data_IF_558854040811
#
_entry.id   IF_558854040811
#
_cell.length_a   1.000
_cell.length_b   1.000
_cell.length_c   1.000
_cell.angle_alpha   90.00
_cell.angle_beta   90.00
_cell.angle_gamma   90.00
#
_symmetry.space_group_name_H-M   'P 1'
#
loop_
_entity.id
_entity.type
_entity.pdbx_description
1 polymer ?
#
# COMPACT_ATOMS: atom_id res chain seq x y z
N UNK A 1 -87.11 11.58 10.87
CA UNK A 1 -87.56 11.96 8.99
C UNK A 1 -86.06 10.97 8.62
N UNK A 2 -86.34 10.05 7.46
CA UNK A 2 -86.05 9.76 6.52
C UNK A 2 -85.01 9.02 6.80
N UNK A 3 -83.74 7.80 6.20
CA UNK A 3 -84.28 6.60 6.69
C UNK A 3 -83.15 5.50 5.64
N UNK A 4 -83.12 4.10 6.57
CA UNK A 4 -82.18 2.85 6.16
C UNK A 4 -81.06 2.65 6.32
N UNK A 5 -80.88 1.83 6.71
CA UNK A 5 -80.98 0.48 6.80
C UNK A 5 -80.27 -0.25 7.53
N UNK A 6 -80.55 -1.35 8.60
CA UNK A 6 -80.12 -2.28 9.46
C UNK A 6 -80.22 -3.73 8.81
N UNK A 7 -79.06 -4.59 9.43
CA UNK A 7 -79.11 -6.14 9.07
C UNK A 7 -78.28 -6.26 8.15
N UNK A 8 -77.84 -7.62 7.95
CA UNK A 8 -77.39 -8.87 9.17
C UNK A 8 -76.31 -9.70 8.09
N UNK A 9 -75.74 -10.88 9.35
CA UNK A 9 -76.27 -12.04 9.46
C UNK A 9 -74.79 -12.57 9.92
N UNK A 10 -74.56 -13.11 11.19
CA UNK A 10 -74.79 -14.47 11.66
C UNK A 10 -74.05 -15.56 11.37
N UNK A 11 -73.31 -16.26 11.71
CA UNK A 11 -72.86 -17.78 12.31
C UNK A 11 -72.19 -18.78 10.90
N UNK A 12 -71.59 -19.53 11.73
CA UNK A 12 -71.76 -20.82 10.87
C UNK A 12 -70.12 -21.67 10.38
N UNK A 13 -70.04 -22.72 11.35
CA UNK A 13 -69.40 -23.58 10.42
C UNK A 13 -69.64 -24.06 9.44
N UNK A 14 -68.92 -24.66 8.59
CA UNK A 14 -68.92 -25.90 7.93
C UNK A 14 -67.93 -26.36 7.19
N UNK A 15 -67.44 -27.70 7.26
CA UNK A 15 -66.44 -28.13 6.19
C UNK A 15 -66.64 -28.43 4.88
N UNK A 16 -65.51 -28.64 3.85
CA UNK A 16 -65.23 -29.05 2.83
C UNK A 16 -66.53 -28.73 1.61
N UNK A 17 -65.54 -28.49 0.25
CA UNK A 17 -65.20 -29.04 -0.63
C UNK A 17 -64.10 -28.29 -2.08
N UNK A 18 -63.71 -29.22 -2.26
CA UNK A 18 -62.34 -29.35 -3.51
C UNK A 18 -62.44 -27.62 -4.64
N UNK A 19 -61.23 -28.10 -4.90
CA UNK A 19 -60.77 -27.95 -6.19
C UNK A 19 -60.92 -26.93 -7.30
N UNK A 20 -60.65 -26.08 -7.67
CA UNK A 20 -58.85 -26.69 -8.38
C UNK A 20 -58.76 -25.52 -9.32
N UNK A 21 -57.17 -25.33 -9.71
CA UNK A 21 -56.20 -24.94 -10.14
C UNK A 21 -56.63 -22.80 -10.44
N UNK A 22 -55.34 -22.04 -10.66
CA UNK A 22 -53.50 -22.14 -10.97
C UNK A 22 -53.15 -20.51 -11.12
N UNK A 23 -52.05 -20.74 -11.38
CA UNK A 23 -50.77 -20.98 -11.07
C UNK A 23 -49.63 -20.29 -11.00
N UNK A 24 -48.60 -20.74 -10.35
CA UNK A 24 -47.17 -20.43 -10.29
C UNK A 24 -46.79 -19.02 -9.94
N UNK A 25 -45.60 -18.10 -8.91
CA UNK A 25 -44.18 -18.94 -9.04
C UNK A 25 -43.49 -19.38 -7.83
N UNK A 26 -42.24 -20.13 -8.10
CA UNK A 26 -41.77 -20.82 -6.78
C UNK A 26 -40.17 -19.95 -6.51
N UNK A 27 -39.60 -20.20 -5.55
CA UNK A 27 -38.26 -20.58 -4.88
C UNK A 27 -38.11 -19.66 -3.82
N UNK A 28 -37.10 -20.58 -2.93
CA UNK A 28 -36.73 -21.70 -2.88
C UNK A 28 -35.99 -21.64 -1.67
N UNK A 29 -36.18 -23.02 -1.00
CA UNK A 29 -35.09 -23.14 0.23
C UNK A 29 -33.94 -23.64 0.67
N UNK A 30 -33.07 -23.11 1.33
CA UNK A 30 -32.14 -23.51 2.05
C UNK A 30 -31.27 -22.16 2.89
N UNK A 31 -31.67 -22.79 4.51
CA UNK A 31 -30.63 -22.41 5.32
C UNK A 31 -29.49 -23.01 5.33
N UNK A 32 -28.51 -22.61 4.22
CA UNK A 32 -27.42 -23.62 4.41
C UNK A 32 -26.52 -23.02 5.50
N UNK A 33 -25.68 -23.79 5.81
CA UNK A 33 -24.38 -23.75 6.67
C UNK A 33 -23.66 -23.12 6.28
N UNK A 34 -23.37 -21.71 6.99
CA UNK A 34 -22.14 -20.89 6.52
C UNK A 34 -20.94 -21.39 6.71
N UNK A 35 -19.92 -22.33 5.97
CA UNK A 35 -18.83 -22.59 5.90
C UNK A 35 -17.93 -21.37 6.07
N UNK A 36 -17.13 -20.90 7.12
CA UNK A 36 -16.45 -20.10 7.38
C UNK A 36 -15.16 -20.48 6.59
N UNK A 37 -15.27 -20.40 4.85
CA UNK A 37 -14.07 -20.06 3.88
C UNK A 37 -13.08 -18.79 5.01
N UNK A 38 -12.60 -19.10 6.08
CA UNK A 38 -11.13 -18.46 6.33
C UNK A 38 -10.33 -18.00 4.89
N UNK A 39 -9.79 -16.62 4.46
CA UNK A 39 -9.04 -16.86 2.94
C UNK A 39 -7.60 -17.46 4.02
N UNK A 40 -7.10 -18.29 3.32
CA UNK A 40 -6.01 -19.06 3.28
C UNK A 40 -5.25 -18.70 2.38
N UNK A 41 -5.27 -16.81 2.55
CA UNK A 41 -4.84 -16.31 1.07
C UNK A 41 -3.63 -15.38 1.77
N UNK A 42 -2.34 -16.01 2.17
CA UNK A 42 -1.20 -15.02 2.92
C UNK A 42 -0.35 -15.86 3.17
N UNK A 43 -0.42 -17.23 2.60
CA UNK A 43 0.74 -18.12 2.86
C UNK A 43 1.24 -18.34 1.18
N UNK A 44 1.22 -17.62 0.04
CA UNK A 44 2.12 -17.29 -1.05
C UNK A 44 3.79 -17.76 -1.20
N UNK A 45 4.51 -18.69 -0.82
CA UNK A 45 5.73 -18.99 -0.72
C UNK A 45 6.34 -17.72 -0.05
N UNK A 46 7.25 -18.20 0.99
CA UNK A 46 8.20 -17.51 1.55
C UNK A 46 9.38 -17.94 0.90
N UNK A 47 9.25 -18.67 -0.36
CA UNK A 47 10.31 -19.12 -1.07
C UNK A 47 11.26 -17.47 -0.87
N UNK A 48 12.29 -17.73 -0.24
CA UNK A 48 13.36 -16.45 -0.02
C UNK A 48 13.73 -15.64 -0.85
N UNK A 49 12.88 -14.60 -0.52
CA UNK A 49 12.87 -13.37 -1.91
C UNK A 49 14.50 -12.96 -1.98
N UNK A 50 14.99 -13.20 -3.56
CA UNK A 50 16.63 -13.10 -3.12
C UNK A 50 16.64 -11.72 -3.21
N UNK A 51 17.70 -11.12 -2.60
CA UNK A 51 17.87 -9.88 -2.21
C UNK A 51 17.94 -9.52 -3.96
N UNK A 52 17.09 -8.12 -3.67
CA UNK A 52 17.18 -7.11 -4.86
C UNK A 52 17.77 -6.22 -4.41
N UNK A 53 18.55 -5.15 -5.55
CA UNK A 53 19.17 -4.06 -5.15
C UNK A 53 18.06 -2.97 -5.71
N UNK A 54 18.53 -2.06 -4.81
CA UNK A 54 17.14 -0.58 -5.02
C UNK A 54 18.11 0.41 -5.10
N UNK A 55 17.28 1.59 -6.15
CA UNK A 55 18.40 2.48 -6.09
C UNK A 55 17.19 3.67 -5.44
N UNK A 56 17.78 4.48 -4.39
CA UNK A 56 16.68 5.42 -4.19
C UNK A 56 17.61 7.05 -4.77
N UNK A 57 16.43 7.58 -5.22
CA UNK A 57 17.00 9.13 -5.74
C UNK A 57 16.44 9.98 -4.89
N UNK A 58 17.25 10.71 -4.16
CA UNK A 58 16.84 12.03 -3.11
C UNK A 58 16.65 13.30 -4.34
N UNK A 59 15.80 14.07 -4.02
CA UNK A 59 15.68 15.63 -4.01
C UNK A 59 15.32 15.98 -3.17
N UNK A 60 14.99 17.45 -3.23
CA UNK A 60 14.58 18.88 -2.71
C UNK A 60 13.34 18.32 -2.00
N UNK A 61 12.97 18.34 -0.67
CA UNK A 61 11.62 18.36 0.17
C UNK A 61 11.49 19.65 0.21
N UNK A 62 10.71 19.60 0.82
CA UNK A 62 9.67 20.67 1.48
C UNK A 62 10.29 21.61 2.04
N UNK A 63 11.24 21.28 3.23
CA UNK A 63 12.01 22.00 4.26
C UNK A 63 13.35 22.52 3.88
N UNK A 64 13.65 21.97 2.38
CA UNK A 64 14.91 22.49 1.96
C UNK A 64 15.44 23.76 1.95
N UNK A 65 16.14 24.37 2.41
CA UNK A 65 16.11 25.50 2.17
C UNK A 65 17.49 26.27 1.07
N UNK A 66 17.06 27.02 0.30
CA UNK A 66 17.62 27.49 -1.38
C UNK A 66 18.99 27.85 -0.50
N UNK A 67 18.94 28.76 0.46
CA UNK A 67 19.95 30.10 0.68
C UNK A 67 20.96 28.94 1.42
N UNK A 68 20.93 27.88 1.64
CA UNK A 68 21.86 27.38 2.47
C UNK A 68 22.52 25.94 1.60
N UNK A 69 23.57 25.87 1.73
CA UNK A 69 24.46 24.54 0.99
C UNK A 69 24.23 23.29 1.74
N UNK A 70 24.47 22.07 1.17
CA UNK A 70 23.73 21.01 1.63
C UNK A 70 24.17 20.51 2.53
N UNK A 71 25.39 20.86 3.12
CA UNK A 71 25.86 20.84 4.55
C UNK A 71 25.17 21.54 5.95
N UNK A 72 24.90 22.71 5.53
CA UNK A 72 24.26 23.33 6.55
C UNK A 72 22.32 23.23 6.83
N UNK A 73 22.14 22.29 5.90
CA UNK A 73 20.77 22.16 5.87
C UNK A 73 20.54 20.96 7.06
N UNK A 74 19.52 21.15 7.95
CA UNK A 74 19.22 20.21 9.01
C UNK A 74 19.00 18.78 8.46
N UNK A 75 19.71 17.71 9.62
CA UNK A 75 19.56 16.55 9.40
C UNK A 75 20.42 16.20 8.74
N UNK A 76 21.08 16.69 7.76
CA UNK A 76 21.67 15.99 6.87
C UNK A 76 23.44 15.49 7.15
N UNK A 77 23.70 15.63 8.22
CA UNK A 77 24.52 15.35 9.07
C UNK A 77 24.00 13.21 9.43
N UNK A 78 23.20 13.71 9.80
CA UNK A 78 22.51 12.56 10.85
C UNK A 78 21.64 11.73 9.22
N UNK A 79 21.75 12.28 8.12
CA UNK A 79 21.25 11.31 7.02
C UNK A 79 22.67 10.72 6.46
N UNK A 80 23.87 11.69 6.07
CA UNK A 80 24.73 10.68 5.77
C UNK A 80 25.69 9.20 6.71
N UNK A 81 25.13 9.73 8.30
CA UNK A 81 25.40 8.97 9.43
C UNK A 81 24.26 8.02 8.94
N UNK A 82 23.33 7.98 8.95
CA UNK A 82 22.35 6.85 8.49
C UNK A 82 22.50 6.10 6.94
N UNK A 83 23.51 6.67 6.36
CA UNK A 83 23.82 5.81 5.36
C UNK A 83 24.95 4.86 5.37
N UNK A 84 25.61 5.54 6.52
CA UNK A 84 26.48 4.29 7.32
C UNK A 84 25.82 3.07 7.47
N UNK A 85 24.57 3.00 8.11
CA UNK A 85 23.85 1.84 8.43
C UNK A 85 24.29 0.51 7.88
N UNK A 86 24.28 0.92 6.17
CA UNK A 86 24.10 -0.07 5.29
C UNK A 86 25.00 -1.37 5.53
N UNK A 87 26.32 -0.45 5.56
CA UNK A 87 27.21 -1.28 5.94
C UNK A 87 27.65 -2.39 4.31
N UNK A 88 27.83 -3.52 4.44
CA UNK A 88 28.11 -4.03 3.33
C UNK A 88 26.90 -4.42 2.38
N UNK A 89 25.91 -4.02 2.47
CA UNK A 89 24.92 -3.46 1.64
C UNK A 89 24.84 -2.09 0.95
N UNK A 90 25.79 -1.63 0.79
CA UNK A 90 25.78 -0.12 0.49
C UNK A 90 26.96 -0.84 -1.13
N UNK A 91 26.64 -0.28 -2.46
CA UNK A 91 26.78 -0.62 -3.57
C UNK A 91 27.63 0.89 -4.08
N UNK A 92 26.57 2.02 -4.14
CA UNK A 92 26.92 2.86 -4.29
C UNK A 92 26.33 4.00 -3.35
N UNK A 93 26.96 4.98 -4.17
CA UNK A 93 26.41 6.34 -3.59
C UNK A 93 26.81 7.43 -3.96
N UNK A 94 26.30 9.06 -4.15
CA UNK A 94 26.83 10.28 -4.67
C UNK A 94 25.87 11.63 -5.13
N UNK A 95 25.96 12.38 -4.99
CA UNK A 95 25.65 13.55 -5.47
C UNK A 95 24.95 13.48 -6.91
N UNK A 96 24.51 14.34 -6.84
CA UNK A 96 23.74 13.54 -9.14
C UNK A 96 23.72 15.75 -9.19
N UNK A 97 24.37 15.45 -10.27
CA UNK A 97 24.49 17.29 -11.12
C UNK A 97 25.20 17.90 -10.80
N UNK A 98 24.45 19.20 -10.97
CA UNK A 98 25.28 20.61 -9.88
C UNK A 98 24.25 20.53 -8.86
N UNK A 99 24.66 20.64 -7.40
CA UNK A 99 24.15 20.75 -5.62
C UNK A 99 23.33 22.19 -5.96
N UNK A 100 23.43 23.20 -6.67
CA UNK A 100 23.13 24.60 -6.80
C UNK A 100 21.88 24.59 -7.64
N UNK A 101 21.56 24.14 -9.05
CA UNK A 101 20.60 24.35 -9.72
C UNK A 101 19.46 22.81 -9.95
N UNK A 102 19.99 21.77 -9.60
CA UNK A 102 19.36 20.47 -9.91
C UNK A 102 18.41 20.27 -8.23
N UNK A 103 16.90 20.04 -9.23
CA UNK A 103 16.02 19.32 -7.80
C UNK A 103 16.50 18.07 -7.18
N UNK A 104 16.94 17.22 -8.21
CA UNK A 104 17.68 16.20 -7.92
C UNK A 104 19.12 16.19 -7.08
N UNK A 105 19.19 15.88 -5.96
CA UNK A 105 20.84 16.03 -4.88
C UNK A 105 21.54 14.27 -5.19
N UNK A 106 20.93 13.67 -5.15
CA UNK A 106 21.71 12.46 -5.17
C UNK A 106 21.27 11.05 -5.14
N UNK A 107 21.77 10.46 -4.97
CA UNK A 107 21.39 8.46 -5.19
C UNK A 107 22.23 7.81 -4.44
N UNK A 108 21.40 6.61 -3.96
CA UNK A 108 22.09 5.72 -2.96
C UNK A 108 21.28 4.22 -3.62
N UNK A 109 22.77 3.59 -3.66
CA UNK A 109 22.09 2.02 -4.52
C UNK A 109 22.51 1.05 -3.57
N UNK A 110 21.67 0.18 -2.61
CA UNK A 110 22.24 -1.12 -1.89
C UNK A 110 21.27 -2.09 -2.35
N UNK A 111 21.16 -3.50 -1.70
CA UNK A 111 20.80 -4.54 -1.22
C UNK A 111 19.42 -4.46 -0.28
N UNK A 112 18.59 -5.55 -0.63
CA UNK A 112 17.84 -5.31 0.48
C UNK A 112 16.40 -6.47 -0.11
N UNK A 113 16.19 -6.96 1.10
CA UNK A 113 15.06 -8.17 1.07
C UNK A 113 14.13 -7.99 -0.37
N UNK A 114 13.45 -7.01 -0.25
CA UNK A 114 12.38 -6.35 -0.90
C UNK A 114 12.12 -5.02 -0.94
N UNK A 115 11.31 -4.57 -2.53
CA UNK A 115 11.13 -2.93 -2.30
C UNK A 115 10.41 -2.34 -0.78
N UNK A 116 9.23 -3.45 -0.77
CA UNK A 116 9.12 -2.47 1.01
C UNK A 116 10.21 -2.42 2.66
N UNK A 117 11.58 -3.47 2.08
CA UNK A 117 12.07 -3.15 3.30
C UNK A 117 13.02 -2.31 2.94
N UNK A 118 13.14 -1.62 1.42
CA UNK A 118 13.97 -0.93 0.95
C UNK A 118 13.25 0.50 1.44
N UNK A 119 11.94 0.24 1.11
CA UNK A 119 11.10 1.93 1.17
C UNK A 119 11.07 2.27 3.25
N UNK A 120 11.11 1.06 3.66
CA UNK A 120 10.93 0.68 4.91
C UNK A 120 12.28 1.63 6.02
N UNK A 121 13.53 1.50 5.42
CA UNK A 121 14.77 1.78 5.25
C UNK A 121 14.81 3.28 5.32
N UNK A 122 14.30 3.47 4.22
CA UNK A 122 14.16 5.47 3.27
C UNK A 122 13.32 5.80 4.47
N UNK A 123 12.13 5.32 4.56
CA UNK A 123 11.16 6.11 5.64
C UNK A 123 11.75 6.98 7.38
N UNK A 124 12.77 5.48 7.70
CA UNK A 124 14.01 6.45 8.29
C UNK A 124 14.80 7.33 8.60
N UNK A 125 15.06 7.55 7.45
CA UNK A 125 15.82 8.11 6.91
C UNK A 125 15.72 9.83 8.02
N UNK A 126 16.69 10.56 8.39
CA UNK A 126 16.63 11.85 9.60
C UNK A 126 16.56 12.98 7.88
N UNK A 127 16.74 13.29 7.21
CA UNK A 127 16.63 14.33 5.85
C UNK A 127 15.04 14.19 5.32
N UNK A 128 15.10 12.66 5.01
CA UNK A 128 13.36 12.30 4.84
C UNK A 128 12.47 12.59 5.60
N UNK A 129 12.35 11.84 7.30
CA UNK A 129 11.31 12.36 8.50
C UNK A 129 11.44 14.06 8.35
N UNK A 130 12.35 14.71 8.69
CA UNK A 130 12.15 15.97 8.16
C UNK A 130 11.49 16.67 7.17
N UNK A 131 11.60 16.70 6.35
CA UNK A 131 10.96 16.90 4.76
C UNK A 131 12.31 17.69 4.37
N UNK A 132 13.73 17.82 4.71
CA UNK A 132 14.73 18.23 4.21
C UNK A 132 14.79 18.01 2.53
N UNK A 133 14.83 16.47 2.91
CA UNK A 133 14.91 15.14 1.55
C UNK A 133 13.76 15.02 0.74
N UNK A 134 13.25 14.63 -0.12
CA UNK A 134 11.92 13.74 -0.90
C UNK A 134 13.27 12.56 -0.99
N UNK A 135 12.34 11.52 -1.43
CA UNK A 135 13.09 10.33 -1.42
C UNK A 135 12.24 9.59 -2.30
N UNK A 136 12.72 9.00 -3.82
CA UNK A 136 11.92 7.82 -4.76
C UNK A 136 12.62 6.63 -4.60
N UNK A 137 11.86 5.24 -4.01
CA UNK A 137 12.65 4.41 -4.19
C UNK A 137 12.08 3.47 -5.50
N UNK A 138 13.46 2.38 -6.22
CA UNK A 138 13.16 1.98 -7.75
C UNK A 138 13.67 0.38 -7.12
N UNK A 139 13.65 -0.42 -8.09
CA UNK A 139 14.17 -1.72 -8.50
C UNK A 139 14.99 -1.35 -9.48
N UNK A 140 16.51 -1.76 -8.91
CA UNK A 140 17.63 -1.06 -10.03
C UNK A 140 18.07 -2.58 -10.47
N UNK A 141 17.58 -3.02 -11.87
CA UNK A 141 18.63 -3.65 -12.62
C UNK A 141 20.04 -3.53 -12.83
N UNK A 142 20.89 -4.67 -11.87
CA UNK A 142 21.95 -5.17 -12.60
C UNK A 142 22.24 -5.56 -13.56
N UNK A 143 22.30 -4.82 -14.68
CA UNK A 143 23.15 -5.63 -16.04
C UNK A 143 24.47 -5.48 -16.23
N UNK A 144 25.66 -4.95 -15.36
CA UNK A 144 26.56 -4.74 -14.50
C UNK A 144 27.03 -3.75 -14.07
N UNK A 145 27.84 -4.04 -12.66
CA UNK A 145 28.41 -3.68 -12.00
C UNK A 145 29.86 -3.74 -12.44
N UNK A 146 30.53 -2.17 -12.45
CA UNK A 146 31.93 -1.76 -11.97
C UNK A 146 32.13 -1.10 -11.83
N UNK A 147 32.78 -0.92 -10.10
CA UNK A 147 32.81 -0.46 -9.27
C UNK A 147 34.21 1.10 -9.87
N UNK A 148 33.86 2.02 -9.81
CA UNK A 148 34.73 2.88 -10.63
C UNK A 148 35.95 3.37 -9.38
N UNK A 149 36.86 2.92 -9.83
CA UNK A 149 38.41 2.55 -9.25
C UNK A 149 38.59 4.30 -9.84
N UNK A 150 38.65 5.11 -9.15
CA UNK A 150 39.43 6.36 -9.26
C UNK A 150 40.60 6.27 -9.27
N UNK A 151 41.38 6.98 -10.22
CA UNK A 151 42.96 6.99 -10.57
C UNK A 151 43.70 7.86 -9.78
#
# INVERSE_FOLDING_TARGET
MNIHIAKAIQAGSFTSRRAILTLALAAFAAFGAVAIFAPAAAAQDVAAAKAGVFAVIYERGSAYQGSKSIAEQSNIKEHIAYGQTLGHKFLAGGLLGTLTEDKVLGMVVFEAENIEAAKQWVSQDPGVKSDVLSASVRHWQVTSIKAYQGK
#
